data_IF_333016627599
#
_entry.id   IF_333016627599
#
_cell.length_a   1.000
_cell.length_b   1.000
_cell.length_c   1.000
_cell.angle_alpha   90.00
_cell.angle_beta   90.00
_cell.angle_gamma   90.00
#
_symmetry.space_group_name_H-M   'P 1'
#
loop_
_entity.id
_entity.type
_entity.pdbx_description
1 polymer ?
#
# COMPACT_ATOMS: atom_id res chain seq x y z
N UNK A 1 -37.50 -11.16 7.45
CA UNK A 1 -36.70 -11.79 6.45
C UNK A 1 -35.45 -11.20 6.01
N UNK A 2 -34.73 -11.82 6.29
CA UNK A 2 -33.06 -11.57 5.52
C UNK A 2 -32.76 -11.93 4.61
N UNK A 3 -32.51 -10.67 3.74
CA UNK A 3 -31.50 -11.09 2.29
C UNK A 3 -30.30 -9.85 2.63
N UNK A 4 -29.12 -10.39 3.28
CA UNK A 4 -28.06 -9.36 3.67
C UNK A 4 -27.26 -10.02 2.25
N UNK A 5 -27.20 -9.65 0.94
CA UNK A 5 -26.74 -9.70 0.13
C UNK A 5 -24.77 -9.64 0.73
N UNK A 6 -24.27 -10.62 0.99
CA UNK A 6 -22.76 -10.54 1.40
C UNK A 6 -22.38 -10.36 0.06
N UNK A 7 -21.68 -9.17 -0.48
CA UNK A 7 -20.56 -9.06 -1.16
C UNK A 7 -19.67 -9.61 -0.93
N UNK A 8 -19.24 -10.93 -1.36
CA UNK A 8 -17.84 -11.05 -1.71
C UNK A 8 -16.96 -10.60 -2.16
N UNK A 9 -15.45 -10.40 -1.78
CA UNK A 9 -14.66 -9.75 -2.20
C UNK A 9 -14.11 -8.22 -1.15
N UNK A 10 -13.33 -7.90 -0.86
CA UNK A 10 -11.51 -8.46 -0.55
C UNK A 10 -11.68 -7.79 0.95
N UNK A 11 -10.91 -8.96 1.65
CA UNK A 11 -9.98 -8.42 2.64
C UNK A 11 -8.69 -9.44 2.61
N UNK A 12 -7.94 -8.61 3.05
CA UNK A 12 -6.34 -9.24 3.52
C UNK A 12 -6.61 -10.79 3.76
N UNK A 13 -6.21 -11.55 3.42
CA UNK A 13 -6.23 -13.06 3.52
C UNK A 13 -5.69 -13.37 4.69
N UNK A 14 -4.70 -12.66 5.39
CA UNK A 14 -4.10 -12.73 6.56
C UNK A 14 -4.34 -12.09 7.56
N UNK A 15 -5.35 -11.59 7.92
CA UNK A 15 -6.30 -11.26 9.12
C UNK A 15 -7.40 -12.09 9.28
N UNK A 16 -7.70 -12.76 8.66
CA UNK A 16 -8.22 -14.49 9.99
C UNK A 16 -7.10 -15.00 10.18
N UNK A 17 -7.64 -15.57 11.45
CA UNK A 17 -6.50 -16.02 12.54
C UNK A 17 -5.92 -17.42 12.16
N UNK A 18 -6.43 -17.84 10.94
CA UNK A 18 -6.26 -19.16 10.64
C UNK A 18 -4.68 -19.86 10.52
N UNK A 19 -3.80 -19.00 10.04
CA UNK A 19 -2.41 -19.33 9.32
C UNK A 19 -1.18 -19.89 10.81
N UNK A 20 -1.30 -20.00 11.81
CA UNK A 20 -0.94 -20.17 12.53
C UNK A 20 -0.82 -21.86 13.43
N UNK A 21 -1.38 -22.67 12.69
CA UNK A 21 -1.35 -23.72 13.44
C UNK A 21 -0.62 -24.65 12.25
N UNK A 22 0.38 -24.28 10.77
CA UNK A 22 0.91 -25.67 10.60
C UNK A 22 1.40 -24.73 9.40
N UNK A 23 2.32 -24.17 9.24
CA UNK A 23 2.97 -22.98 8.26
C UNK A 23 3.92 -23.61 7.02
N UNK A 24 4.81 -24.99 7.71
CA UNK A 24 5.47 -26.33 6.97
C UNK A 24 4.60 -27.80 7.20
N UNK A 25 4.53 -28.07 5.83
CA UNK A 25 4.26 -29.75 6.47
C UNK A 25 5.37 -30.61 6.10
N UNK A 26 6.15 -30.49 6.09
CA UNK A 26 7.44 -30.99 6.21
C UNK A 26 8.68 -30.66 6.67
N UNK A 27 9.97 -31.32 7.72
CA UNK A 27 10.78 -31.04 8.31
C UNK A 27 11.69 -30.02 7.21
N UNK A 28 12.55 -29.06 7.71
CA UNK A 28 13.31 -28.16 6.36
C UNK A 28 14.56 -28.31 7.18
N UNK A 29 15.93 -28.22 7.21
CA UNK A 29 17.60 -28.26 7.52
C UNK A 29 17.73 -30.07 7.28
N UNK A 30 18.78 -29.80 8.54
CA UNK A 30 19.86 -30.54 8.61
C UNK A 30 19.07 -32.34 8.68
N UNK A 31 18.97 -33.49 7.73
CA UNK A 31 18.51 -34.76 7.77
C UNK A 31 16.79 -34.40 7.80
N UNK A 32 16.63 -33.20 7.40
CA UNK A 32 14.88 -32.89 7.21
C UNK A 32 14.71 -33.78 5.82
N UNK A 33 13.18 -33.98 5.71
CA UNK A 33 12.65 -33.93 4.04
C UNK A 33 12.89 -32.67 3.16
N UNK A 34 13.58 -31.27 3.48
CA UNK A 34 13.56 -30.77 2.90
C UNK A 34 12.44 -30.73 1.17
N UNK A 35 10.72 -30.14 1.72
CA UNK A 35 10.04 -30.33 0.61
C UNK A 35 10.03 -28.63 0.07
N UNK A 36 10.90 -28.90 -1.32
CA UNK A 36 11.02 -27.12 -2.11
C UNK A 36 10.05 -26.23 -1.50
N UNK A 37 8.40 -26.35 -1.55
CA UNK A 37 7.88 -25.44 -0.57
C UNK A 37 8.10 -24.87 0.87
N UNK A 38 8.55 -26.18 1.54
CA UNK A 38 8.52 -25.72 3.16
C UNK A 38 10.30 -25.13 3.53
N UNK A 39 10.65 -25.40 2.04
CA UNK A 39 12.01 -24.81 1.98
C UNK A 39 12.28 -23.11 1.65
N UNK A 40 11.33 -23.29 0.31
CA UNK A 40 11.22 -21.66 0.33
C UNK A 40 10.82 -20.76 1.29
N UNK A 41 9.80 -21.33 1.81
CA UNK A 41 9.18 -20.67 3.27
C UNK A 41 9.66 -20.23 4.52
N UNK A 42 10.79 -21.20 5.00
CA UNK A 42 12.26 -21.33 6.02
C UNK A 42 12.89 -20.30 5.07
N UNK A 43 12.90 -20.11 3.90
CA UNK A 43 14.55 -19.06 3.04
C UNK A 43 13.61 -17.56 3.55
N UNK A 44 11.84 -17.63 3.53
CA UNK A 44 11.77 -16.11 3.41
C UNK A 44 11.08 -16.06 4.96
N UNK A 45 11.50 -17.10 5.50
CA UNK A 45 11.14 -16.45 7.58
C UNK A 45 12.42 -15.74 7.62
N UNK A 46 13.74 -16.93 7.28
CA UNK A 46 14.61 -15.98 7.71
C UNK A 46 15.26 -15.09 6.92
N UNK A 47 15.26 -14.86 5.99
CA UNK A 47 15.50 -13.23 5.37
C UNK A 47 14.02 -12.15 5.82
N UNK A 48 13.24 -12.62 6.74
CA UNK A 48 12.39 -11.64 7.34
C UNK A 48 12.76 -11.15 9.01
N UNK A 49 13.79 -12.21 9.21
CA UNK A 49 13.92 -11.78 10.65
C UNK A 49 15.61 -11.16 10.44
N UNK A 50 15.49 -9.99 10.97
CA UNK A 50 16.75 -9.44 11.22
C UNK A 50 17.68 -9.88 11.26
N UNK A 51 19.41 -9.55 10.72
CA UNK A 51 20.63 -10.24 11.79
C UNK A 51 20.74 -10.04 12.75
N UNK A 52 19.77 -9.05 13.94
CA UNK A 52 20.20 -9.10 15.22
C UNK A 52 19.35 -10.16 16.03
N UNK A 53 18.54 -10.54 15.45
CA UNK A 53 17.80 -11.61 16.21
C UNK A 53 17.99 -12.96 15.21
N UNK A 54 18.93 -13.29 14.71
CA UNK A 54 19.58 -14.38 14.16
C UNK A 54 19.10 -14.80 12.61
N UNK A 55 18.51 -13.52 12.27
CA UNK A 55 18.35 -13.33 10.92
C UNK A 55 19.68 -13.50 10.41
N UNK A 56 20.27 -13.91 8.51
CA UNK A 56 20.97 -13.94 7.97
C UNK A 56 21.08 -12.24 7.45
N UNK A 57 22.60 -12.33 7.43
CA UNK A 57 23.50 -10.41 7.48
C UNK A 57 22.85 -10.20 5.98
N UNK A 58 23.29 -11.05 4.92
CA UNK A 58 22.73 -11.35 3.37
C UNK A 58 21.53 -12.36 3.06
N UNK A 59 20.74 -12.05 2.33
CA UNK A 59 19.17 -12.40 2.21
C UNK A 59 19.66 -13.72 1.37
N UNK A 60 19.12 -14.80 1.39
CA UNK A 60 19.31 -15.93 1.37
C UNK A 60 18.35 -16.03 -0.50
N UNK A 61 18.85 -16.92 -1.38
CA UNK A 61 17.67 -17.09 -2.61
C UNK A 61 16.59 -18.17 -1.83
N UNK A 62 15.60 -17.39 -2.26
CA UNK A 62 14.16 -18.31 -1.81
C UNK A 62 14.06 -19.19 -2.85
N UNK A 63 15.14 -20.01 -3.46
CA UNK A 63 14.84 -21.07 -4.54
C UNK A 63 14.43 -22.53 -3.87
N UNK A 64 14.09 -22.79 -2.53
CA UNK A 64 13.94 -24.20 -2.02
C UNK A 64 14.80 -24.99 -1.96
N UNK A 65 16.25 -24.51 -2.23
CA UNK A 65 17.30 -25.25 -2.30
C UNK A 65 17.86 -24.62 -0.84
N UNK A 66 18.22 -26.82 -0.25
CA UNK A 66 18.79 -26.68 1.41
C UNK A 66 20.07 -26.53 1.22
N UNK A 67 20.88 -25.68 0.91
CA UNK A 67 22.20 -25.27 0.57
C UNK A 67 23.15 -24.83 1.91
N UNK A 68 24.34 -24.75 1.32
CA UNK A 68 25.13 -24.11 2.95
C UNK A 68 24.48 -23.04 3.31
N UNK A 69 24.22 -22.38 2.38
CA UNK A 69 23.86 -20.59 3.02
C UNK A 69 22.45 -20.83 3.72
N UNK A 70 21.78 -21.65 3.20
CA UNK A 70 20.32 -22.05 3.95
C UNK A 70 20.32 -22.64 5.34
N UNK A 71 21.28 -23.59 5.17
CA UNK A 71 21.60 -24.65 6.27
C UNK A 71 22.39 -23.72 7.34
N UNK A 72 22.95 -22.79 7.23
CA UNK A 72 24.31 -21.91 8.06
C UNK A 72 22.87 -20.61 8.78
N UNK A 73 21.78 -20.45 7.42
CA UNK A 73 20.93 -19.48 8.73
C UNK A 73 20.26 -20.47 9.82
N UNK A 74 19.73 -21.13 9.14
CA UNK A 74 18.96 -22.18 10.25
C UNK A 74 19.49 -22.57 11.45
N UNK A 75 21.28 -22.47 11.62
CA UNK A 75 22.00 -22.75 12.64
C UNK A 75 22.14 -21.56 13.06
N UNK A 76 22.11 -20.67 12.27
CA UNK A 76 22.18 -19.15 13.59
C UNK A 76 21.04 -19.09 13.90
N UNK A 77 19.90 -19.02 13.46
CA UNK A 77 18.80 -18.65 14.00
C UNK A 77 18.35 -19.64 15.36
N UNK A 78 18.49 -20.77 15.35
CA UNK A 78 18.14 -21.68 16.18
C UNK A 78 19.04 -21.32 17.33
N UNK A 79 20.56 -20.85 17.27
CA UNK A 79 21.61 -20.85 18.24
C UNK A 79 21.01 -19.40 18.61
N UNK A 80 19.77 -18.29 18.51
CA UNK A 80 19.42 -17.07 18.88
C UNK A 80 18.19 -17.46 20.21
N UNK A 81 17.59 -18.59 19.46
CA UNK A 81 16.21 -18.62 20.04
C UNK A 81 16.26 -20.22 20.72
N UNK A 82 17.12 -21.39 20.50
CA UNK A 82 17.07 -22.61 21.66
C UNK A 82 18.51 -22.53 21.75
N UNK A 83 18.36 -23.79 23.47
CA UNK A 83 19.29 -24.10 24.16
C UNK A 83 20.23 -24.96 23.69
N UNK A 84 19.65 -25.86 22.95
CA UNK A 84 20.87 -26.83 22.05
C UNK A 84 20.06 -26.94 20.34
N UNK A 85 20.57 -26.21 19.47
CA UNK A 85 20.68 -26.08 18.21
C UNK A 85 20.90 -27.57 17.77
N UNK A 86 19.88 -27.88 16.86
CA UNK A 86 19.84 -29.51 15.99
C UNK A 86 20.09 -29.45 14.32
N UNK A 87 19.88 -28.05 13.99
CA UNK A 87 20.55 -27.72 12.28
C UNK A 87 18.76 -27.79 11.72
N UNK A 88 17.50 -28.53 12.03
CA UNK A 88 16.95 -28.71 11.52
C UNK A 88 15.66 -27.95 12.26
N UNK A 89 14.31 -28.00 11.22
CA UNK A 89 13.02 -26.39 11.75
C UNK A 89 12.35 -28.21 11.14
N UNK A 90 10.70 -28.54 13.00
CA UNK A 90 9.82 -29.55 12.56
C UNK A 90 9.05 -28.64 12.20
N UNK A 91 7.80 -29.37 11.68
CA UNK A 91 6.34 -28.58 11.69
C UNK A 91 5.96 -29.08 13.26
N UNK A 92 5.45 -27.56 13.72
CA UNK A 92 4.99 -27.11 15.01
C UNK A 92 6.17 -27.23 16.02
N UNK A 93 7.61 -27.30 15.47
CA UNK A 93 8.78 -27.23 16.59
C UNK A 93 9.01 -26.00 16.93
N UNK A 94 9.82 -25.94 17.98
CA UNK A 94 10.08 -24.54 18.82
C UNK A 94 10.47 -23.49 17.65
N UNK A 95 11.34 -24.05 17.05
CA UNK A 95 12.40 -23.11 16.09
C UNK A 95 10.91 -22.18 15.20
N UNK A 96 9.97 -23.11 14.33
CA UNK A 96 8.94 -22.43 13.44
C UNK A 96 8.19 -21.78 14.25
N UNK A 97 7.86 -21.68 15.45
CA UNK A 97 6.99 -20.89 16.54
C UNK A 97 7.67 -19.80 16.45
N UNK A 98 8.99 -20.15 16.74
CA UNK A 98 9.94 -18.39 17.55
C UNK A 98 9.78 -17.89 16.15
N UNK A 99 9.96 -18.30 15.10
CA UNK A 99 10.25 -17.33 13.12
C UNK A 99 8.35 -16.80 13.28
N UNK A 100 7.43 -17.38 13.42
CA UNK A 100 6.30 -16.93 13.40
C UNK A 100 5.97 -15.91 14.44
N UNK A 101 6.32 -16.04 15.71
CA UNK A 101 6.22 -15.32 16.82
C UNK A 101 6.90 -13.73 16.45
N UNK A 102 8.12 -13.97 16.32
CA UNK A 102 8.96 -12.95 15.87
C UNK A 102 8.59 -12.53 14.80
N UNK A 103 7.98 -12.84 13.77
CA UNK A 103 7.44 -11.97 12.61
C UNK A 103 6.12 -11.49 12.75
N UNK A 104 5.02 -12.25 13.66
CA UNK A 104 3.92 -11.74 14.33
C UNK A 104 3.97 -10.46 15.18
N UNK A 105 4.75 -10.82 16.08
CA UNK A 105 4.44 -10.27 17.37
C UNK A 105 6.05 -8.86 17.54
N UNK A 106 6.91 -9.13 16.88
CA UNK A 106 7.64 -7.92 16.76
C UNK A 106 7.28 -6.23 16.25
N UNK A 107 7.42 -5.54 16.85
CA UNK A 107 7.59 -4.19 16.58
C UNK A 107 8.84 -4.16 15.41
N UNK A 108 9.90 -4.52 15.15
CA UNK A 108 10.73 -4.67 14.35
C UNK A 108 10.79 -5.31 13.16
N UNK A 109 9.55 -6.11 13.13
CA UNK A 109 9.57 -6.91 11.45
C UNK A 109 8.24 -6.71 10.75
N UNK A 110 8.55 -6.37 9.88
CA UNK A 110 7.00 -5.92 9.33
C UNK A 110 6.26 -7.02 9.07
N UNK A 111 5.18 -7.22 9.19
CA UNK A 111 4.32 -8.56 8.53
C UNK A 111 3.92 -8.30 6.97
N UNK A 112 4.55 -9.11 5.80
CA UNK A 112 4.03 -9.41 4.66
C UNK A 112 5.12 -9.98 3.75
N UNK A 113 6.24 -11.25 4.61
CA UNK A 113 6.70 -12.07 3.39
C UNK A 113 6.62 -13.52 3.30
N UNK A 114 5.49 -13.75 3.61
CA UNK A 114 5.29 -15.26 3.69
C UNK A 114 3.85 -15.75 3.27
N UNK A 115 4.16 -16.02 2.06
CA UNK A 115 2.50 -17.37 1.84
C UNK A 115 3.34 -18.53 0.94
N UNK A 116 2.77 -19.50 1.42
CA UNK A 116 2.93 -20.93 0.44
C UNK A 116 2.05 -21.33 0.25
N UNK A 117 1.51 -22.32 -0.27
CA UNK A 117 0.99 -23.33 -1.30
C UNK A 117 -0.41 -23.83 -0.57
N UNK A 118 -1.22 -23.84 -1.46
CA UNK A 118 -2.05 -24.86 -1.87
C UNK A 118 -3.35 -24.96 -2.87
N UNK A 119 -3.03 -26.61 -3.90
CA UNK A 119 -3.61 -26.52 -5.11
C UNK A 119 -5.13 -26.76 -5.42
N UNK A 120 -5.70 -27.67 -6.26
CA UNK A 120 -6.23 -26.91 -7.75
C UNK A 120 -6.99 -27.36 -8.35
N UNK A 121 -8.15 -26.62 -9.06
CA UNK A 121 -9.34 -27.15 -9.93
C UNK A 121 -10.58 -26.47 -9.60
N UNK A 122 -10.87 -25.50 -10.08
CA UNK A 122 -12.64 -26.11 -10.62
C UNK A 122 -12.86 -24.53 -11.72
N UNK A 123 -13.74 -25.36 -12.80
CA UNK A 123 -13.74 -24.96 -14.11
C UNK A 123 -14.26 -23.68 -14.64
N UNK A 124 -14.26 -22.62 -16.05
CA UNK A 124 -15.55 -22.58 -16.77
C UNK A 124 -16.67 -21.92 -16.67
N UNK A 125 -17.17 -20.73 -17.07
CA UNK A 125 -18.37 -19.92 -17.21
C UNK A 125 -18.00 -18.79 -17.72
N UNK A 126 -18.30 -18.68 -19.21
CA UNK A 126 -18.32 -17.62 -19.88
C UNK A 126 -19.58 -16.89 -19.78
N UNK A 127 -20.05 -15.92 -20.89
CA UNK A 127 -19.92 -14.45 -20.53
C UNK A 127 -21.65 -13.99 -20.54
N UNK A 128 -21.64 -12.59 -20.23
CA UNK A 128 -22.76 -11.15 -20.93
C UNK A 128 -23.24 -10.67 -19.84
N UNK A 129 -23.17 -9.34 -19.69
CA UNK A 129 -23.08 -8.43 -20.72
C UNK A 129 -22.71 -6.75 -20.91
N UNK A 130 -22.58 -6.15 -22.04
CA UNK A 130 -21.68 -5.30 -22.52
C UNK A 130 -21.87 -3.74 -21.84
N UNK A 131 -21.01 -3.18 -21.64
CA UNK A 131 -20.68 -1.69 -21.29
C UNK A 131 -20.94 -0.46 -22.65
N UNK A 132 -21.77 0.73 -21.74
CA UNK A 132 -20.85 2.08 -23.00
C UNK A 132 -20.19 2.21 -23.65
N UNK A 133 -20.04 2.81 -24.70
CA UNK A 133 -19.03 3.23 -25.25
C UNK A 133 -17.67 3.35 -24.97
N UNK A 134 -16.38 2.72 -25.59
CA UNK A 134 -15.46 2.42 -24.99
C UNK A 134 -14.29 3.80 -24.73
N UNK A 135 -14.01 4.84 -23.94
CA UNK A 135 -13.03 5.14 -23.88
C UNK A 135 -11.89 4.37 -24.08
N UNK A 136 -10.94 4.34 -24.99
CA UNK A 136 -9.71 3.69 -24.86
C UNK A 136 -8.69 3.61 -23.49
N UNK A 137 -8.32 2.55 -23.41
CA UNK A 137 -7.14 3.36 -22.29
C UNK A 137 -5.94 3.87 -22.12
N UNK A 138 -5.72 5.09 -23.61
CA UNK A 138 -4.86 5.74 -23.71
C UNK A 138 -5.46 6.89 -24.01
N UNK A 139 -7.02 7.27 -23.82
CA UNK A 139 -7.60 8.25 -23.02
C UNK A 139 -7.49 8.54 -21.43
N UNK A 140 -7.86 7.38 -21.28
CA UNK A 140 -7.59 7.03 -19.62
C UNK A 140 -6.17 7.56 -18.92
N UNK A 141 -5.06 7.30 -19.71
CA UNK A 141 -3.67 7.79 -19.59
C UNK A 141 -3.65 8.60 -19.71
N UNK A 142 -4.13 9.36 -20.93
CA UNK A 142 -3.84 10.90 -20.88
C UNK A 142 -4.86 11.94 -19.81
N UNK A 143 -6.05 11.27 -19.45
CA UNK A 143 -6.44 11.85 -18.67
C UNK A 143 -5.87 11.47 -17.11
N UNK A 144 -5.69 10.61 -16.62
CA UNK A 144 -4.73 10.94 -15.60
C UNK A 144 -3.77 11.84 -15.65
N UNK A 145 -2.93 11.39 -16.68
CA UNK A 145 -1.56 12.47 -16.98
C UNK A 145 -1.94 14.11 -16.69
N UNK A 146 -3.15 13.98 -17.50
CA UNK A 146 -3.44 16.10 -17.24
C UNK A 146 -3.69 16.05 -15.97
N UNK A 147 -4.27 15.17 -14.69
CA UNK A 147 -4.85 15.55 -14.07
C UNK A 147 -3.75 15.97 -12.63
N UNK A 148 -2.70 14.67 -13.21
CA UNK A 148 -1.23 15.12 -12.23
C UNK A 148 -0.69 16.56 -12.71
N UNK A 149 -0.65 17.11 -14.15
CA UNK A 149 -0.18 18.33 -14.36
C UNK A 149 -0.82 18.97 -13.70
N UNK A 150 -2.58 19.19 -13.87
CA UNK A 150 -3.10 20.51 -13.33
C UNK A 150 -2.80 20.27 -11.82
N UNK A 151 -2.13 19.45 -10.99
CA UNK A 151 -2.18 19.10 -9.67
C UNK A 151 -0.69 20.23 -8.92
N UNK A 152 0.50 20.55 -10.00
CA UNK A 152 1.47 21.15 -9.57
C UNK A 152 1.25 22.09 -9.19
N UNK A 153 0.60 23.14 -9.25
CA UNK A 153 1.03 24.62 -8.38
C UNK A 153 -0.03 24.28 -7.48
N UNK A 154 -1.18 23.63 -7.17
CA UNK A 154 -2.00 23.38 -5.76
C UNK A 154 -0.78 22.56 -4.90
N UNK A 155 0.45 21.32 -5.23
CA UNK A 155 1.30 20.31 -4.77
C UNK A 155 2.69 21.65 -4.31
N UNK A 156 2.94 22.56 -5.07
CA UNK A 156 3.41 23.40 -4.64
C UNK A 156 3.41 24.38 -3.93
N UNK A 157 2.46 24.94 -3.23
CA UNK A 157 1.74 25.87 -2.61
C UNK A 157 1.68 24.75 -1.25
N UNK A 158 0.97 23.79 -1.43
CA UNK A 158 0.65 22.68 0.03
C UNK A 158 2.01 22.70 0.55
N UNK A 159 3.29 22.27 -0.29
CA UNK A 159 4.50 22.41 0.45
C UNK A 159 5.36 23.72 1.53
N UNK A 160 5.24 24.49 0.44
CA UNK A 160 5.26 25.67 1.06
C UNK A 160 4.81 25.92 2.36
N UNK A 161 3.60 25.69 2.35
CA UNK A 161 2.05 25.56 3.50
C UNK A 161 3.08 24.67 4.92
N UNK A 162 3.47 23.31 3.98
CA UNK A 162 4.06 22.36 5.37
C UNK A 162 5.05 22.56 5.69
N UNK A 163 5.72 23.33 5.12
CA UNK A 163 7.62 23.34 5.19
C UNK A 163 7.08 24.79 6.66
N UNK A 164 6.50 25.48 6.63
CA UNK A 164 6.07 27.04 7.22
C UNK A 164 5.69 26.41 8.54
N UNK A 165 4.58 25.38 8.55
CA UNK A 165 3.94 25.05 9.61
C UNK A 165 2.95 26.20 10.49
N UNK A 166 2.67 26.78 9.59
CA UNK A 166 1.91 28.25 10.24
C UNK A 166 1.03 28.00 11.41
N UNK A 167 0.36 28.33 12.57
CA UNK A 167 -0.75 28.09 13.49
C UNK A 167 -2.08 26.94 12.63
N UNK A 168 -2.55 28.21 11.79
CA UNK A 168 -3.71 27.69 10.23
C UNK A 168 -3.50 26.27 10.40
N UNK A 169 -2.15 26.05 9.60
CA UNK A 169 -1.74 25.34 9.14
C UNK A 169 -1.99 24.18 9.53
N UNK A 170 -1.13 23.84 10.95
CA UNK A 170 -1.21 22.58 11.79
C UNK A 170 -2.53 22.45 12.33
N UNK A 171 -3.70 23.62 12.49
CA UNK A 171 -4.88 23.02 12.69
C UNK A 171 -5.62 22.79 11.67
N UNK A 172 -5.07 22.96 10.55
CA UNK A 172 -6.06 22.44 9.67
C UNK A 172 -5.11 20.61 9.24
N UNK A 173 -4.40 20.59 9.44
CA UNK A 173 -3.51 19.24 9.56
C UNK A 173 -4.16 18.42 11.01
N UNK A 174 -4.25 19.07 12.13
CA UNK A 174 -4.60 18.65 12.98
C UNK A 174 -6.94 17.81 12.35
N UNK A 175 -7.14 18.78 11.89
CA UNK A 175 -8.46 18.35 11.33
C UNK A 175 -8.55 16.94 10.75
N UNK A 176 -7.59 16.83 10.13
CA UNK A 176 -7.14 15.32 9.14
C UNK A 176 -6.74 14.23 10.06
N UNK A 177 -5.90 14.84 10.75
CA UNK A 177 -5.07 13.25 11.73
C UNK A 177 -4.97 13.07 12.98
N UNK A 178 -5.28 14.50 13.57
CA UNK A 178 -6.02 13.93 14.99
C UNK A 178 -6.86 13.16 15.65
N UNK A 179 -6.50 12.17 16.51
CA UNK A 179 -7.38 11.49 17.47
C UNK A 179 -7.38 11.38 18.80
N UNK A 180 -8.29 11.75 19.41
CA UNK A 180 -8.42 11.17 20.97
C UNK A 180 -7.87 12.47 21.39
N UNK A 181 -7.81 13.83 20.77
CA UNK A 181 -6.88 14.90 21.43
C UNK A 181 -5.19 15.11 21.06
N UNK A 182 -4.99 13.65 20.51
CA UNK A 182 -3.55 13.82 19.62
C UNK A 182 -3.20 14.76 19.00
N UNK A 183 -2.53 15.79 18.88
CA UNK A 183 -2.30 16.75 17.75
C UNK A 183 -1.34 16.40 17.06
N UNK A 184 -0.92 16.35 15.53
CA UNK A 184 0.18 16.36 14.77
C UNK A 184 1.33 17.02 15.10
N UNK A 185 2.34 16.53 14.98
CA UNK A 185 3.53 17.45 15.95
C UNK A 185 3.87 17.90 14.37
N UNK A 186 5.48 18.96 14.61
CA UNK A 186 6.15 19.15 13.74
C UNK A 186 6.91 18.47 12.93
N UNK A 187 7.30 16.98 13.11
CA UNK A 187 8.02 15.96 12.65
C UNK A 187 6.85 14.87 11.68
N UNK A 188 5.60 14.91 12.18
CA UNK A 188 4.80 14.28 11.44
C UNK A 188 4.12 15.33 10.09
N UNK A 189 4.02 16.60 10.22
CA UNK A 189 3.84 17.54 9.59
C UNK A 189 5.05 17.42 8.17
N UNK A 190 6.60 17.34 8.60
CA UNK A 190 7.21 16.98 7.93
C UNK A 190 7.11 15.75 6.62
N UNK A 191 7.43 14.51 7.85
CA UNK A 191 6.56 13.42 7.32
C UNK A 191 5.94 13.58 6.02
N UNK A 192 4.46 14.34 6.10
CA UNK A 192 3.56 14.91 4.99
C UNK A 192 3.91 16.00 4.23
N UNK A 193 4.74 17.09 4.37
CA UNK A 193 5.89 17.55 3.37
C UNK A 193 6.61 16.75 2.94
N UNK A 194 7.28 15.81 2.74
CA UNK A 194 7.57 14.88 2.45
C UNK A 194 7.58 14.20 1.41
N UNK A 195 5.99 13.37 1.76
CA UNK A 195 5.36 13.07 0.44
C UNK A 195 4.64 13.84 -0.55
N UNK A 196 4.29 15.39 -0.11
CA UNK A 196 3.79 15.99 -0.87
C UNK A 196 4.54 16.75 -2.08
N UNK A 197 6.28 16.74 -1.20
CA UNK A 197 7.59 16.93 -2.05
C UNK A 197 7.63 16.16 -3.45
N UNK A 198 7.59 14.88 -2.55
CA UNK A 198 7.97 13.61 -3.81
C UNK A 198 6.65 13.37 -5.21
N UNK A 199 5.38 13.67 -4.58
CA UNK A 199 4.48 13.52 -5.48
C UNK A 199 4.69 15.05 -6.72
N UNK A 200 5.01 16.09 -6.02
CA UNK A 200 5.56 17.12 -6.57
C UNK A 200 6.18 17.12 -8.03
N UNK A 201 7.58 16.61 -6.94
CA UNK A 201 9.14 16.15 -7.90
C UNK A 201 8.11 15.56 -9.21
N UNK A 202 7.29 14.68 -8.80
CA UNK A 202 7.13 13.62 -10.17
C UNK A 202 6.63 14.51 -11.04
N UNK A 203 5.45 15.58 -10.77
CA UNK A 203 4.54 16.24 -11.68
C UNK A 203 5.54 17.24 -12.24
N UNK A 204 6.74 17.93 -11.52
CA UNK A 204 7.24 18.93 -11.76
C UNK A 204 8.40 18.54 -13.08
N UNK A 205 9.11 17.25 -12.67
CA UNK A 205 10.00 17.01 -13.55
C UNK A 205 9.15 16.80 -15.49
N UNK A 206 7.97 16.02 -15.45
CA UNK A 206 7.05 15.88 -16.07
C UNK A 206 7.05 17.27 -16.99
N UNK A 207 6.73 18.32 -16.58
CA UNK A 207 5.92 19.19 -16.92
C UNK A 207 7.74 19.76 -17.41
N UNK A 208 8.70 19.85 -16.56
CA UNK A 208 10.09 20.55 -17.30
C UNK A 208 10.68 19.87 -18.46
N UNK A 209 10.70 18.76 -18.57
CA UNK A 209 11.54 17.15 -19.71
C UNK A 209 10.29 17.04 -20.76
N UNK A 210 9.41 17.03 -20.63
CA UNK A 210 8.32 16.79 -21.96
C UNK A 210 7.91 14.91 -21.12
N UNK A 211 7.45 14.33 -22.29
CA UNK A 211 7.12 13.34 -21.68
C UNK A 211 7.79 12.14 -21.93
N UNK A 212 9.39 11.98 -21.63
CA UNK A 212 10.07 11.21 -21.47
C UNK A 212 10.26 10.96 -19.99
N UNK A 213 9.47 12.03 -19.23
CA UNK A 213 9.66 11.74 -17.75
C UNK A 213 8.53 11.49 -16.85
N UNK A 214 7.24 11.24 -17.33
CA UNK A 214 5.53 10.73 -17.06
C UNK A 214 5.59 9.45 -18.13
N UNK A 215 6.17 8.95 -18.66
CA UNK A 215 5.34 8.11 -19.87
C UNK A 215 5.13 6.86 -19.32
N UNK A 216 6.16 6.49 -18.12
CA UNK A 216 6.04 4.91 -17.26
C UNK A 216 5.38 5.11 -16.01
N UNK A 217 4.61 6.27 -15.44
CA UNK A 217 4.27 6.61 -13.86
C UNK A 217 2.46 5.99 -14.29
N UNK A 218 1.99 6.90 -15.35
CA UNK A 218 0.31 6.23 -15.44
C UNK A 218 0.20 5.40 -16.94
N UNK A 219 0.18 4.52 -16.45
CA UNK A 219 -0.25 3.05 -17.34
C UNK A 219 -1.80 2.62 -17.23
N UNK A 220 -2.54 2.01 -17.86
CA UNK A 220 -3.52 1.01 -18.45
C UNK A 220 -3.47 -0.07 -18.00
N UNK A 221 -3.99 -0.85 -16.66
CA UNK A 221 -4.35 -2.09 -17.35
C UNK A 221 -5.78 -2.72 -17.74
N UNK A 222 -5.87 -2.83 -18.61
CA UNK A 222 -6.87 -3.67 -19.05
C UNK A 222 -7.65 -4.98 -18.40
N UNK A 223 -6.74 -5.66 -17.77
CA UNK A 223 -6.60 -6.48 -17.15
C UNK A 223 -7.04 -6.68 -15.48
N UNK A 224 -7.18 -5.26 -15.11
CA UNK A 224 -7.25 -5.13 -13.46
C UNK A 224 -9.04 -5.95 -13.53
N UNK A 225 -8.89 -6.52 -12.25
CA UNK A 225 -10.57 -7.01 -12.18
C UNK A 225 -11.88 -5.67 -11.85
N UNK A 226 -12.48 -6.05 -12.90
CA UNK A 226 -14.12 -5.00 -13.04
C UNK A 226 -14.67 -4.03 -11.65
N UNK A 227 -13.98 -4.17 -10.12
CA UNK A 227 -14.09 -3.19 -9.44
C UNK A 227 -13.04 -2.59 -9.10
N UNK A 228 -11.62 -2.69 -9.95
CA UNK A 228 -10.58 -2.20 -9.23
C UNK A 228 -10.57 -0.60 -10.08
N UNK A 229 -10.73 0.52 -9.31
CA UNK A 229 -10.16 2.12 -10.05
C UNK A 229 -8.96 1.98 -10.79
N UNK A 230 -8.33 2.03 -9.91
CA UNK A 230 -6.75 2.57 -9.91
C UNK A 230 -5.92 1.06 -8.94
N UNK A 231 -4.42 1.03 -9.27
CA UNK A 231 -3.32 -0.01 -8.29
C UNK A 231 -2.23 0.77 -8.42
N UNK A 232 -1.38 0.73 -7.73
CA UNK A 232 -0.04 1.24 -7.32
C UNK A 232 0.85 0.43 -7.25
N UNK A 233 1.95 0.24 -8.34
CA UNK A 233 3.48 -0.11 -7.26
C UNK A 233 3.79 0.25 -6.00
N UNK A 234 3.65 -0.34 -4.96
CA UNK A 234 3.85 1.12 -3.67
C UNK A 234 5.41 1.03 -3.31
N UNK A 235 5.87 2.42 -3.51
CA UNK A 235 6.51 2.98 -3.30
C UNK A 235 7.79 2.77 -4.93
N UNK A 236 6.96 2.99 -5.85
CA UNK A 236 7.07 2.56 -7.32
C UNK A 236 8.51 3.76 -7.37
N UNK A 237 8.28 4.89 -6.80
CA UNK A 237 9.32 5.74 -7.13
C UNK A 237 10.76 5.77 -6.78
N UNK A 238 10.71 4.64 -5.74
CA UNK A 238 12.31 4.21 -5.58
C UNK A 238 12.50 2.84 -6.64
N UNK A 239 11.93 2.04 -7.26
CA UNK A 239 11.93 1.28 -7.98
C UNK A 239 12.33 2.45 -9.30
N UNK A 240 13.50 1.82 -9.73
CA UNK A 240 13.68 2.12 -11.10
C UNK A 240 12.75 1.31 -12.69
N UNK A 241 12.24 1.58 -13.99
CA UNK A 241 11.50 1.10 -14.80
C UNK A 241 12.24 -0.03 -14.99
N UNK A 242 13.21 -0.41 -15.27
CA UNK A 242 13.50 -1.76 -15.05
C UNK A 242 13.68 -2.89 -14.30
N UNK A 243 13.36 -2.45 -12.80
CA UNK A 243 13.00 -3.19 -11.84
C UNK A 243 11.53 -3.71 -11.75
N UNK A 244 10.91 -4.51 -11.30
CA UNK A 244 9.47 -4.79 -11.38
C UNK A 244 9.20 -5.69 -10.09
N UNK A 245 8.04 -5.35 -9.58
CA UNK A 245 7.12 -5.82 -8.85
C UNK A 245 6.50 -7.07 -9.06
N UNK A 246 6.27 -8.48 -8.53
CA UNK A 246 5.54 -9.55 -8.74
C UNK A 246 4.79 -9.60 -7.32
N UNK A 247 3.13 -9.14 -8.17
CA UNK A 247 1.70 -9.36 -7.38
C UNK A 247 1.44 -11.16 -7.66
N UNK A 248 0.67 -11.53 -6.73
CA UNK A 248 0.01 -12.93 -7.14
C UNK A 248 -1.40 -12.48 -7.06
N UNK A 249 -2.51 -12.37 -7.36
CA UNK A 249 -3.89 -11.96 -7.42
C UNK A 249 -4.31 -12.98 -8.07
N UNK A 250 -5.45 -13.95 -7.23
CA UNK A 250 -6.07 -15.29 -7.35
C UNK A 250 -5.15 -16.51 -7.91
N UNK A 251 -3.94 -16.52 -7.50
CA UNK A 251 -2.79 -17.22 -8.36
C UNK A 251 -2.46 -16.63 -9.25
N UNK A 252 -2.48 -16.06 -9.85
CA UNK A 252 -1.66 -15.21 -11.21
C UNK A 252 -0.62 -14.57 -10.81
N UNK A 253 0.36 -14.82 -11.38
CA UNK A 253 1.42 -13.87 -11.22
C UNK A 253 1.75 -12.79 -12.10
N UNK A 254 0.81 -11.30 -11.32
CA UNK A 254 0.90 -10.34 -12.26
C UNK A 254 2.59 -8.97 -12.23
N UNK A 255 3.37 -9.74 -13.33
CA UNK A 255 4.45 -9.06 -13.00
C UNK A 255 4.07 -7.38 -13.65
N UNK A 256 4.40 -6.39 -12.63
CA UNK A 256 4.15 -4.87 -12.86
C UNK A 256 5.99 -4.25 -12.43
N UNK A 257 5.86 -3.80 -13.69
CA UNK A 257 6.59 -2.80 -13.57
C UNK A 257 6.78 -1.89 -11.98
N UNK A 258 8.15 -1.42 -11.66
CA UNK A 258 8.21 -0.66 -10.59
C UNK A 258 8.35 0.63 -11.35
N UNK A 259 8.01 1.80 -10.63
CA UNK A 259 7.70 2.85 -11.28
C UNK A 259 6.70 3.41 -11.63
N UNK A 260 5.43 2.52 -11.41
CA UNK A 260 4.13 2.66 -12.10
C UNK A 260 2.82 2.64 -11.11
N UNK A 261 1.83 3.50 -11.64
CA UNK A 261 0.72 3.75 -11.16
C UNK A 261 -0.39 3.57 -12.33
N UNK A 262 -1.62 2.00 -12.13
CA UNK A 262 -1.99 1.39 -13.26
C UNK A 262 -3.41 2.32 -12.69
N UNK A 263 -4.17 3.02 -13.86
CA UNK A 263 -5.59 2.79 -14.02
C UNK A 263 -6.20 1.42 -14.68
N UNK A 264 -7.30 1.24 -13.80
CA UNK A 264 -8.53 0.28 -14.14
C UNK A 264 -9.45 0.99 -15.18
N UNK A 265 -10.12 -0.12 -15.65
CA UNK A 265 -11.35 -0.38 -16.76
C UNK A 265 -12.48 0.93 -16.47
N UNK A 266 -12.55 1.01 -15.05
CA UNK A 266 -13.46 1.96 -14.26
C UNK A 266 -13.38 3.28 -13.90
N UNK A 267 -12.29 3.48 -13.98
CA UNK A 267 -11.48 4.84 -13.84
C UNK A 267 -12.59 6.01 -14.37
N UNK A 268 -13.17 5.92 -15.74
CA UNK A 268 -13.49 7.12 -16.63
C UNK A 268 -15.44 6.71 -16.00
N UNK A 269 -15.58 5.75 -15.16
CA UNK A 269 -16.92 5.10 -14.62
C UNK A 269 -17.08 6.43 -13.35
N UNK A 270 -16.20 6.93 -13.20
CA UNK A 270 -16.38 8.21 -11.69
C UNK A 270 -17.39 8.84 -11.66
N UNK A 271 -18.50 9.21 -11.05
CA UNK A 271 -19.11 10.40 -10.97
C UNK A 271 -18.89 11.55 -11.24
N UNK A 272 -18.04 12.20 -10.99
CA UNK A 272 -17.55 13.54 -10.80
C UNK A 272 -15.90 13.43 -11.09
N UNK A 273 -15.46 14.54 -12.24
CA UNK A 273 -13.91 14.59 -11.97
C UNK A 273 -13.06 15.06 -10.93
N UNK A 274 -13.59 15.42 -9.92
CA UNK A 274 -12.48 15.38 -8.32
C UNK A 274 -12.54 14.09 -7.93
N UNK A 275 -13.46 12.94 -8.18
CA UNK A 275 -12.81 12.07 -7.71
C UNK A 275 -12.45 10.85 -8.70
N UNK A 276 -12.00 11.41 -9.97
CA UNK A 276 -10.88 10.78 -10.48
C UNK A 276 -9.40 11.68 -10.01
N UNK A 277 -9.73 12.93 -9.99
CA UNK A 277 -7.78 13.31 -9.30
C UNK A 277 -8.11 12.57 -7.77
N UNK A 278 -9.39 12.80 -6.90
CA UNK A 278 -9.06 11.88 -5.78
C UNK A 278 -8.60 10.44 -6.00
N UNK A 279 -8.74 10.03 -6.63
CA UNK A 279 -8.30 8.21 -7.10
C UNK A 279 -6.69 8.54 -7.84
N UNK A 280 -6.61 9.70 -8.63
CA UNK A 280 -4.98 9.30 -8.87
C UNK A 280 -3.85 10.15 -7.62
N UNK A 281 -4.12 10.89 -6.65
CA UNK A 281 -3.97 11.38 -5.41
C UNK A 281 -3.51 10.29 -4.66
N UNK A 282 -4.67 9.45 -4.49
CA UNK A 282 -4.61 8.16 -3.82
C UNK A 282 -3.13 7.34 -4.24
N UNK A 283 -3.29 6.89 -5.06
CA UNK A 283 -2.74 5.96 -6.02
C UNK A 283 -1.32 6.79 -5.93
N UNK A 284 -0.64 8.04 -5.86
CA UNK A 284 0.11 8.55 -5.91
C UNK A 284 0.86 8.57 -4.71
N UNK A 285 0.08 8.61 -2.88
CA UNK A 285 0.41 8.89 -2.38
C UNK A 285 1.41 7.20 -1.77
N UNK A 286 0.42 5.82 -2.38
CA UNK A 286 1.25 4.64 -2.76
C UNK A 286 2.49 4.77 -3.21
N UNK A 287 2.44 5.41 -4.14
CA UNK A 287 3.60 5.56 -5.41
C UNK A 287 4.95 6.15 -4.93
N UNK A 288 5.13 7.41 -3.84
CA UNK A 288 6.10 7.92 -3.41
C UNK A 288 6.62 7.37 -1.84
N UNK A 289 5.25 7.01 -1.18
CA UNK A 289 5.56 6.12 0.05
C UNK A 289 6.60 5.18 0.04
N UNK A 290 6.92 4.99 1.59
CA UNK A 290 8.28 3.90 1.43
C UNK A 290 7.32 2.77 0.74
N UNK A 291 8.54 2.10 0.45
CA UNK A 291 8.26 0.51 -0.19
C UNK A 291 7.76 -0.70 1.04
N UNK A 292 6.92 -1.43 0.44
CA UNK A 292 7.02 -2.56 0.82
C UNK A 292 7.46 -3.43 1.53
N UNK A 293 7.52 -3.58 2.89
CA UNK A 293 7.94 -4.19 3.89
C UNK A 293 9.37 -3.60 4.74
N UNK A 294 8.69 -2.22 4.99
CA UNK A 294 9.68 -1.09 5.83
C UNK A 294 8.85 -1.15 7.22
N UNK A 295 7.11 -1.56 7.19
CA UNK A 295 6.32 -1.00 8.21
C UNK A 295 6.25 0.32 8.71
N UNK A 296 6.58 1.28 7.33
CA UNK A 296 6.23 2.75 7.33
C UNK A 296 5.20 3.06 5.80
N UNK A 297 4.74 1.76 5.37
CA UNK A 297 3.99 2.22 4.15
C UNK A 297 3.12 3.26 4.63
N UNK A 298 2.65 3.93 3.39
CA UNK A 298 1.66 4.34 3.34
C UNK A 298 0.23 3.17 2.58
N UNK A 299 -1.05 3.01 3.44
CA UNK A 299 -1.43 1.81 2.49
C UNK A 299 -2.78 2.20 3.27
N UNK A 300 -3.72 1.20 2.38
CA UNK A 300 -4.89 1.35 2.44
C UNK A 300 -5.94 0.85 3.91
N UNK A 301 -5.14 1.71 5.46
CA UNK A 301 -5.78 1.20 6.64
C UNK A 301 -7.37 1.62 7.01
N UNK A 302 -8.06 2.45 5.59
CA UNK A 302 -9.28 2.43 5.68
C UNK A 302 -9.86 3.52 4.64
N UNK A 303 -10.66 3.83 3.96
CA UNK A 303 -11.28 4.38 2.65
C UNK A 303 -12.39 5.25 3.54
N UNK A 304 -12.33 6.10 2.51
CA UNK A 304 -13.21 7.42 2.97
C UNK A 304 -15.23 6.57 3.05
N UNK A 305 -15.23 5.84 2.04
CA UNK A 305 -16.77 5.17 2.46
C UNK A 305 -16.87 4.17 3.60
N UNK A 306 -16.04 4.13 4.28
CA UNK A 306 -16.33 3.00 5.39
C UNK A 306 -16.64 3.94 6.56
N UNK A 307 -17.51 3.00 7.37
CA UNK A 307 -17.82 3.86 8.50
C UNK A 307 -16.88 4.06 9.62
N UNK A 308 -15.93 3.58 9.67
CA UNK A 308 -15.07 3.37 10.83
C UNK A 308 -13.44 4.42 10.08
N UNK A 309 -13.48 5.28 8.84
CA UNK A 309 -12.53 5.93 8.37
C UNK A 309 -12.00 7.35 9.07
N UNK A 310 -13.27 7.87 9.93
CA UNK A 310 -12.71 8.88 10.55
C UNK A 310 -12.27 8.62 12.23
N UNK A 311 -12.19 7.24 12.41
CA UNK A 311 -12.05 6.51 13.44
C UNK A 311 -10.94 6.08 14.12
N UNK A 312 -10.23 6.08 12.42
CA UNK A 312 -8.99 5.11 12.59
C UNK A 312 -7.96 5.75 13.68
N UNK A 313 -6.83 5.12 13.99
CA UNK A 313 -5.89 5.70 14.83
C UNK A 313 -5.28 7.02 14.07
N UNK A 314 -4.04 7.89 15.00
CA UNK A 314 -3.30 9.04 14.38
C UNK A 314 -2.19 8.36 13.10
N UNK A 315 -1.81 7.28 13.66
CA UNK A 315 -0.61 6.69 13.06
C UNK A 315 -1.15 5.63 11.58
N UNK A 316 -2.09 5.26 11.96
CA UNK A 316 -3.10 4.80 10.31
C UNK A 316 -3.57 5.92 9.53
N UNK A 317 -3.65 7.06 10.25
CA UNK A 317 -4.60 8.08 9.27
C UNK A 317 -2.91 8.64 8.58
N UNK A 318 -2.19 8.68 9.42
CA UNK A 318 -0.79 9.40 8.78
C UNK A 318 0.00 8.08 7.80
N UNK A 319 -0.17 7.06 7.54
CA UNK A 319 0.00 5.88 7.18
C UNK A 319 -1.05 5.61 6.09
N UNK A 320 -2.11 6.45 5.79
CA UNK A 320 -3.45 5.93 4.72
C UNK A 320 -3.31 6.63 3.94
N UNK A 321 -2.99 6.30 2.87
CA UNK A 321 -3.60 7.12 1.68
C UNK A 321 -4.49 8.19 1.25
N UNK A 322 -5.57 7.22 2.09
CA UNK A 322 -6.76 7.95 1.82
C UNK A 322 -6.73 9.20 2.65
N UNK A 323 -6.46 9.10 3.68
CA UNK A 323 -6.47 10.13 4.55
C UNK A 323 -5.52 11.28 3.71
N UNK A 324 -3.89 10.72 3.93
CA UNK A 324 -3.45 11.63 2.84
C UNK A 324 -3.97 12.36 1.71
N UNK A 325 -4.89 11.92 0.89
CA UNK A 325 -5.35 12.38 -0.21
C UNK A 325 -6.04 13.01 -0.13
N UNK A 326 -7.18 12.83 0.71
CA UNK A 326 -8.40 13.57 1.31
C UNK A 326 -7.62 15.21 1.65
N UNK A 327 -6.66 14.99 2.26
CA UNK A 327 -5.93 16.21 2.71
C UNK A 327 -5.08 17.24 1.55
N UNK A 328 -4.52 16.06 0.58
CA UNK A 328 -4.12 17.19 -0.52
C UNK A 328 -5.43 17.21 -1.36
N UNK A 329 -6.11 16.80 -1.79
CA UNK A 329 -7.44 17.10 -2.36
C UNK A 329 -8.07 18.32 -1.87
N UNK A 330 -8.71 18.14 -0.87
CA UNK A 330 -9.14 19.64 -0.14
C UNK A 330 -8.20 21.46 -0.49
N UNK A 331 -6.66 20.82 0.17
CA UNK A 331 -6.04 21.82 -0.29
C UNK A 331 -6.23 21.95 -2.02
N UNK A 332 -6.50 21.41 -2.85
CA UNK A 332 -6.13 21.17 -4.24
C UNK A 332 -7.62 22.01 -4.94
N UNK A 333 -8.54 21.40 -4.42
CA UNK A 333 -9.69 21.81 -5.00
C UNK A 333 -10.80 22.91 -4.27
N UNK A 334 -10.10 23.16 -2.70
CA UNK A 334 -11.27 23.55 -1.85
C UNK A 334 -12.48 22.72 -1.44
N UNK A 335 -12.55 23.48 0.13
CA UNK A 335 -13.48 22.59 0.79
C UNK A 335 -14.66 22.31 0.38
N UNK A 336 -15.48 23.84 -0.60
CA UNK A 336 -16.54 23.42 -0.93
C UNK A 336 -16.92 22.14 -1.90
N UNK A 337 -15.78 22.39 -3.01
CA UNK A 337 -16.03 21.75 -4.11
C UNK A 337 -15.67 19.87 -3.58
N UNK A 338 -15.01 19.59 -2.71
CA UNK A 338 -14.96 18.53 -2.08
C UNK A 338 -16.42 17.82 -0.82
N UNK A 339 -16.86 18.72 -0.54
CA UNK A 339 -18.31 18.32 0.17
C UNK A 339 -19.63 18.05 -0.99
N UNK A 340 -18.92 18.76 -2.33
CA UNK A 340 -20.56 18.77 -3.09
C UNK A 340 -19.98 17.42 -4.03
N UNK A 341 -19.44 16.32 -3.74
CA UNK A 341 -18.82 15.03 -4.05
C UNK A 341 -19.53 14.15 -4.08
N UNK A 342 -20.28 13.10 -4.63
CA UNK A 342 -21.19 12.06 -4.10
C UNK A 342 -20.65 10.93 -3.22
N UNK A 343 -19.49 11.13 -3.70
CA UNK A 343 -18.89 9.70 -2.61
C UNK A 343 -18.21 10.25 -0.59
N UNK A 344 -18.18 12.08 -0.74
CA UNK A 344 -17.81 12.27 0.73
C UNK A 344 -18.69 13.65 1.04
N UNK A 345 -20.17 13.18 0.17
CA UNK A 345 -21.62 14.28 0.62
C UNK A 345 -21.60 13.53 1.70
N UNK A 346 -21.56 12.30 2.47
CA UNK A 346 -21.57 11.61 3.74
C UNK A 346 -20.38 12.23 4.78
N UNK A 347 -19.41 12.81 4.61
CA UNK A 347 -18.55 13.37 5.54
C UNK A 347 -18.29 14.40 5.53
N UNK A 348 -19.70 15.17 5.12
CA UNK A 348 -19.83 16.79 4.96
C UNK A 348 -19.29 17.46 6.08
N UNK A 349 -20.32 16.81 7.39
CA UNK A 349 -19.69 17.26 8.84
C UNK A 349 -18.18 17.40 8.96
N UNK A 350 -17.32 16.25 8.69
CA UNK A 350 -15.72 16.29 8.88
C UNK A 350 -15.67 17.40 7.66
N UNK A 351 -15.28 17.76 6.98
CA UNK A 351 -15.08 18.54 5.91
C UNK A 351 -15.43 20.40 5.90
N UNK A 352 -16.76 20.29 6.61
CA UNK A 352 -16.97 21.52 7.27
C UNK A 352 -16.91 22.40 8.67
N UNK A 353 -15.76 21.56 9.13
CA UNK A 353 -15.21 21.55 10.28
C UNK A 353 -14.28 22.63 10.17
N UNK A 354 -14.19 23.80 11.03
CA UNK A 354 -12.62 24.33 11.00
C UNK A 354 -11.50 23.70 10.89
N UNK A 355 -10.53 23.85 10.63
CA UNK A 355 -10.18 24.96 9.31
C UNK A 355 -10.84 24.58 7.82
N UNK A 356 -10.82 25.61 7.33
CA UNK A 356 -11.38 25.33 5.55
C UNK A 356 -10.63 26.03 4.70
N UNK A 357 -10.70 25.31 3.28
CA UNK A 357 -9.59 26.13 2.34
C UNK A 357 -10.61 26.53 1.15
N UNK A 358 -9.80 27.52 1.20
CA UNK A 358 -10.87 28.91 0.12
C UNK A 358 -9.81 29.54 -0.44
N UNK A 359 -9.87 29.13 -1.92
CA UNK A 359 -9.17 29.74 -3.10
C UNK A 359 -7.42 29.44 -2.64
N UNK A 360 -7.41 27.89 -2.73
CA UNK A 360 -5.87 27.67 -2.27
C UNK A 360 -5.33 28.33 -0.96
N UNK A 361 -6.21 29.12 0.01
CA UNK A 361 -5.98 29.49 1.59
C UNK A 361 -6.39 28.55 2.41
N UNK A 362 -5.82 28.41 3.97
CA UNK A 362 -6.13 27.81 4.74
C UNK A 362 -6.70 28.76 5.90
N UNK A 363 -8.41 28.82 6.10
CA UNK A 363 -9.21 29.65 6.27
C UNK A 363 -9.64 29.14 8.25
N UNK A 364 -8.56 29.67 9.29
CA UNK A 364 -9.36 29.60 10.65
C UNK A 364 -10.32 30.76 10.72
N UNK A 365 -11.78 30.08 11.64
CA UNK A 365 -13.10 30.74 11.50
C UNK A 365 -12.74 31.99 12.33
#
# INVERSE_FOLDING_TARGET
MSLVAHSSHRKCFFCSNDATDKPIVGSVGKGGTNKKADVQLVQAFLNSTPPEEGGPAVLLAEDGLIGPKTQAAIDKFQAKVLSRPDGRIDPHGPTIKALTTLICDSASVPPGRLGLDGRPGQAAGSPSTAPKTPQTGAQMVAEGKQILKDLERSLMSLRFKLLHQTPTTMAWLNKHFETAKVKVTPGEASKLLGIVSAIHFQVSRANAFGAQGIDSIIMFDPKADAGVIAWTVRGGDKLSTKQFQIYVEKGVNIKAPGHTVFLGPIFTNQPAPIEKQWTVIHEMCHFVGPRDGTGLEIDDNAYAFEPHFLSIGKWFKLHNAESIALMILEFAVGTAAIVGTPRLAKFKSHFDTFPKVVGGQIVTG
#
